data_IF_188062215318
#
_entry.id   IF_188062215318
#
_cell.length_a   1.000
_cell.length_b   1.000
_cell.length_c   1.000
_cell.angle_alpha   90.00
_cell.angle_beta   90.00
_cell.angle_gamma   90.00
#
_symmetry.space_group_name_H-M   'P 1'
#
loop_
_entity.id
_entity.type
_entity.pdbx_description
1 polymer ?
#
# COMPACT_ATOMS: atom_id res chain seq x y z
N UNK A 1 -1.07 7.24 -38.82
CA UNK A 1 -2.23 7.67 -38.11
C UNK A 1 -2.27 6.06 -38.23
N UNK A 2 -2.34 5.91 -36.23
CA UNK A 2 -3.08 4.41 -36.18
C UNK A 2 -4.77 4.19 -36.37
N UNK A 3 -5.17 3.31 -36.74
CA UNK A 3 -6.81 3.19 -37.18
C UNK A 3 -7.05 2.25 -35.94
N UNK A 4 -8.21 3.01 -35.06
CA UNK A 4 -9.08 2.03 -34.19
C UNK A 4 -10.22 1.98 -34.73
N UNK A 5 -10.80 0.83 -34.87
CA UNK A 5 -12.18 0.03 -34.98
C UNK A 5 -12.80 -0.22 -33.57
N UNK A 6 -13.91 0.91 -33.17
CA UNK A 6 -15.00 0.11 -31.70
C UNK A 6 -16.18 -0.38 -32.35
N UNK A 7 -16.89 -0.67 -31.70
CA UNK A 7 -18.15 -1.25 -31.50
C UNK A 7 -18.64 -0.59 -30.38
N UNK A 8 -19.78 0.58 -30.48
CA UNK A 8 -20.69 1.16 -29.31
C UNK A 8 -22.12 0.65 -30.01
N UNK A 9 -23.10 0.60 -28.86
CA UNK A 9 -24.52 0.36 -28.95
C UNK A 9 -24.63 1.54 -29.28
N UNK A 10 -26.18 1.07 -29.85
CA UNK A 10 -26.52 2.41 -31.07
C UNK A 10 -26.94 3.80 -30.41
N UNK A 11 -27.43 3.38 -28.68
CA UNK A 11 -27.95 4.66 -27.87
C UNK A 11 -26.62 5.58 -27.81
N UNK A 12 -25.66 5.02 -27.33
CA UNK A 12 -24.33 5.53 -27.28
C UNK A 12 -23.55 6.92 -28.63
N UNK A 13 -23.99 5.94 -29.83
CA UNK A 13 -23.70 6.27 -31.25
C UNK A 13 -24.84 7.80 -31.23
N UNK A 14 -25.72 7.55 -30.84
CA UNK A 14 -26.71 9.09 -31.32
C UNK A 14 -26.64 9.92 -30.18
N UNK A 15 -25.90 9.39 -28.49
CA UNK A 15 -25.49 10.78 -28.18
C UNK A 15 -24.23 11.10 -28.62
N UNK A 16 -23.31 10.83 -29.09
CA UNK A 16 -21.93 11.27 -29.52
C UNK A 16 -22.66 12.23 -31.07
N UNK A 17 -23.48 11.65 -31.80
CA UNK A 17 -23.82 12.42 -32.53
C UNK A 17 -24.22 14.04 -32.72
N UNK A 18 -25.49 13.90 -31.58
CA UNK A 18 -26.01 14.86 -30.53
C UNK A 18 -24.69 15.60 -30.18
N UNK A 19 -24.06 15.30 -29.64
CA UNK A 19 -22.66 16.32 -28.94
C UNK A 19 -21.83 17.07 -30.15
N UNK A 20 -21.25 16.06 -31.08
CA UNK A 20 -20.61 16.25 -32.34
C UNK A 20 -21.34 17.49 -33.32
N UNK A 21 -22.69 17.23 -33.44
CA UNK A 21 -23.38 18.84 -34.22
C UNK A 21 -23.63 19.77 -32.95
N UNK A 22 -23.44 19.73 -31.74
CA UNK A 22 -23.66 20.91 -30.66
C UNK A 22 -22.42 21.25 -30.78
N UNK A 23 -21.33 20.45 -30.82
CA UNK A 23 -20.06 21.62 -30.56
C UNK A 23 -19.36 22.02 -32.38
N UNK A 24 -20.55 21.72 -32.98
CA UNK A 24 -19.69 22.02 -34.30
C UNK A 24 -18.81 21.63 -34.86
N UNK A 25 -18.53 19.87 -34.69
CA UNK A 25 -17.26 18.86 -34.78
C UNK A 25 -18.25 17.51 -35.81
N UNK A 26 -17.23 16.71 -36.36
CA UNK A 26 -17.24 16.04 -37.28
C UNK A 26 -17.48 14.87 -35.34
N UNK A 27 -18.34 13.86 -36.33
CA UNK A 27 -18.56 12.43 -34.77
C UNK A 27 -16.67 12.37 -34.57
N UNK A 28 -16.06 12.00 -35.77
CA UNK A 28 -14.04 11.41 -35.57
C UNK A 28 -13.82 12.58 -34.47
N UNK A 29 -13.53 13.85 -35.03
CA UNK A 29 -13.06 14.66 -34.31
C UNK A 29 -13.36 15.21 -32.80
N UNK A 30 -14.93 15.09 -32.58
CA UNK A 30 -15.19 15.00 -31.14
C UNK A 30 -15.12 13.77 -30.04
N UNK A 31 -14.70 12.32 -30.87
CA UNK A 31 -14.30 11.38 -30.41
C UNK A 31 -13.05 11.25 -30.60
N UNK A 32 -12.09 12.03 -31.17
CA UNK A 32 -10.88 12.37 -30.69
C UNK A 32 -10.59 13.10 -29.54
N UNK A 33 -11.42 14.40 -29.81
CA UNK A 33 -11.00 15.22 -28.29
C UNK A 33 -11.48 14.35 -27.17
N UNK A 34 -12.86 13.99 -27.28
CA UNK A 34 -13.47 13.26 -25.89
C UNK A 34 -12.47 12.83 -25.17
N UNK A 35 -11.62 11.65 -26.47
CA UNK A 35 -11.16 10.65 -25.98
C UNK A 35 -9.77 11.15 -25.35
N UNK A 36 -9.14 12.40 -25.71
CA UNK A 36 -7.90 13.32 -25.40
C UNK A 36 -8.00 13.68 -23.98
N UNK A 37 -9.23 14.35 -23.57
CA UNK A 37 -9.86 15.15 -22.44
C UNK A 37 -10.17 14.00 -21.73
N UNK A 38 -10.24 13.01 -21.79
CA UNK A 38 -10.45 11.70 -20.82
C UNK A 38 -8.87 11.16 -20.41
N UNK A 39 -8.14 11.00 -21.17
CA UNK A 39 -6.73 10.75 -21.22
C UNK A 39 -5.70 11.66 -20.13
N UNK A 40 -6.19 13.29 -20.35
CA UNK A 40 -5.28 14.36 -19.67
C UNK A 40 -5.92 14.17 -18.43
N UNK A 41 -7.02 13.55 -17.89
CA UNK A 41 -7.75 13.51 -16.97
C UNK A 41 -7.17 12.58 -15.82
N UNK A 42 -6.57 11.00 -16.64
CA UNK A 42 -6.31 9.82 -16.28
C UNK A 42 -4.75 9.48 -16.20
N UNK A 43 -3.87 10.77 -15.52
CA UNK A 43 -1.92 10.08 -15.85
C UNK A 43 -1.79 9.00 -15.16
N UNK A 44 -2.65 8.89 -13.38
CA UNK A 44 -2.11 7.67 -12.96
C UNK A 44 -2.59 6.48 -13.38
N UNK A 45 -3.62 6.07 -14.41
CA UNK A 45 -3.81 4.92 -14.60
C UNK A 45 -2.94 4.36 -15.59
N UNK A 46 -2.25 4.80 -16.35
CA UNK A 46 -1.11 4.50 -17.42
C UNK A 46 0.41 4.06 -17.00
N UNK A 47 0.55 4.45 -15.94
CA UNK A 47 2.41 4.54 -15.25
C UNK A 47 2.96 3.15 -14.79
N UNK A 48 1.71 2.19 -14.57
CA UNK A 48 2.39 0.78 -13.54
C UNK A 48 2.68 -0.31 -14.17
N UNK A 49 1.87 -0.66 -15.41
CA UNK A 49 1.66 -2.22 -15.90
C UNK A 49 3.17 -2.23 -16.51
N UNK A 50 4.12 -2.98 -16.51
CA UNK A 50 5.45 -3.48 -17.29
C UNK A 50 4.75 -4.07 -18.53
N UNK A 51 5.59 -3.38 -19.70
CA UNK A 51 5.49 -3.54 -20.91
C UNK A 51 5.85 -4.92 -21.21
N UNK A 52 5.19 -6.05 -21.03
CA UNK A 52 5.42 -7.28 -21.22
C UNK A 52 5.01 -7.67 -22.34
N UNK A 53 5.60 -8.32 -23.45
CA UNK A 53 5.38 -8.91 -24.56
C UNK A 53 5.52 -10.52 -24.85
N UNK A 54 5.41 -10.89 -23.12
CA UNK A 54 5.24 -12.40 -22.82
C UNK A 54 3.93 -12.85 -23.16
N UNK A 55 3.63 -14.21 -23.52
CA UNK A 55 2.33 -14.79 -24.10
C UNK A 55 1.54 -14.82 -22.88
N UNK A 56 0.64 -15.01 -22.86
CA UNK A 56 -0.59 -14.49 -21.53
C UNK A 56 -1.02 -16.04 -20.89
N UNK A 57 -0.46 -16.16 -19.48
CA UNK A 57 -1.07 -17.65 -19.00
C UNK A 57 -2.80 -17.42 -18.04
N UNK A 58 -3.35 -18.57 -18.34
CA UNK A 58 -4.27 -18.80 -17.14
C UNK A 58 -4.20 -19.27 -16.42
N UNK A 59 -5.01 -18.32 -15.29
CA UNK A 59 -5.70 -18.68 -13.73
C UNK A 59 -6.77 -18.94 -13.97
N UNK A 60 -6.68 -20.07 -13.22
CA UNK A 60 -8.46 -21.02 -13.09
C UNK A 60 -7.94 -20.93 -11.32
N UNK A 61 -9.50 -20.18 -10.59
CA UNK A 61 -9.40 -20.05 -9.52
C UNK A 61 -11.18 -20.47 -9.36
N UNK A 62 -11.76 -21.33 -7.74
CA UNK A 62 -13.05 -21.51 -7.42
C UNK A 62 -12.97 -20.51 -6.34
N UNK A 63 -14.28 -20.21 -6.53
CA UNK A 63 -14.92 -19.09 -5.84
C UNK A 63 -16.20 -19.53 -5.02
N UNK A 64 -16.65 -19.26 -4.04
CA UNK A 64 -18.09 -19.18 -3.82
C UNK A 64 -18.75 -18.51 -4.10
N UNK A 65 -19.85 -18.68 -4.67
CA UNK A 65 -20.70 -18.15 -5.42
C UNK A 65 -21.37 -17.18 -5.02
N UNK A 66 -21.20 -16.58 -3.77
CA UNK A 66 -21.68 -15.37 -3.23
C UNK A 66 -20.45 -13.70 -3.43
N UNK A 67 -19.44 -14.47 -3.59
CA UNK A 67 -18.62 -13.94 -3.67
C UNK A 67 -18.39 -13.77 -5.58
N UNK A 68 -18.56 -14.34 -6.23
CA UNK A 68 -18.65 -13.96 -7.25
C UNK A 68 -19.88 -13.59 -7.71
N UNK A 69 -21.18 -13.28 -7.35
CA UNK A 69 -22.14 -12.20 -7.73
C UNK A 69 -21.56 -10.88 -7.21
N UNK A 70 -21.20 -11.21 -6.01
CA UNK A 70 -20.49 -10.01 -5.66
C UNK A 70 -19.49 -9.00 -6.14
N UNK A 71 -18.80 -9.81 -7.38
CA UNK A 71 -17.89 -9.36 -7.61
C UNK A 71 -18.33 -9.10 -9.41
N UNK A 72 -19.51 -9.58 -10.03
CA UNK A 72 -20.23 -9.55 -10.68
C UNK A 72 -21.11 -8.15 -10.84
N UNK A 73 -21.71 -7.70 -9.52
CA UNK A 73 -22.01 -6.66 -9.12
C UNK A 73 -21.01 -4.99 -9.30
N UNK A 74 -19.63 -5.63 -8.64
CA UNK A 74 -18.71 -4.17 -8.91
C UNK A 74 -18.24 -3.95 -10.18
N UNK A 75 -18.28 -4.74 -10.88
CA UNK A 75 -17.67 -4.82 -12.07
C UNK A 75 -18.43 -4.40 -12.95
N UNK A 76 -20.25 -4.82 -13.37
CA UNK A 76 -21.00 -4.09 -13.37
C UNK A 76 -21.32 -2.13 -12.86
N UNK A 77 -21.25 -2.06 -12.12
CA UNK A 77 -21.16 -0.63 -11.05
C UNK A 77 -20.28 -0.06 -11.92
N UNK A 78 -18.77 -0.81 -12.61
CA UNK A 78 -18.00 -0.04 -13.10
C UNK A 78 -17.68 0.10 -14.86
N UNK A 79 -18.87 -0.58 -15.30
CA UNK A 79 -18.83 -0.55 -16.74
C UNK A 79 -17.72 -1.80 -16.95
N UNK A 80 -17.62 -2.65 -16.59
CA UNK A 80 -16.41 -3.83 -16.83
C UNK A 80 -16.99 -5.21 -16.70
N UNK A 81 -16.69 -5.89 -17.78
CA UNK A 81 -16.97 -7.81 -17.28
C UNK A 81 -15.80 -7.86 -16.07
N UNK A 82 -16.66 -9.07 -15.57
CA UNK A 82 -15.93 -9.27 -14.58
C UNK A 82 -14.84 -9.87 -14.94
N UNK A 83 -14.23 -10.30 -15.47
CA UNK A 83 -12.33 -10.77 -16.35
C UNK A 83 -11.51 -9.49 -15.95
N UNK A 84 -12.46 -8.35 -16.52
CA UNK A 84 -11.86 -6.60 -16.95
C UNK A 84 -11.43 -6.30 -15.44
N UNK A 85 -12.50 -6.58 -14.36
CA UNK A 85 -12.62 -5.96 -12.91
C UNK A 85 -11.28 -6.74 -12.07
N UNK A 86 -11.30 -8.05 -12.28
CA UNK A 86 -10.58 -8.86 -11.60
C UNK A 86 -9.24 -8.81 -11.92
N UNK A 87 -9.13 -8.76 -12.78
CA UNK A 87 -7.81 -8.25 -13.85
C UNK A 87 -7.68 -6.60 -13.04
N UNK A 88 -8.17 -5.90 -12.99
CA UNK A 88 -7.96 -4.34 -12.62
C UNK A 88 -7.17 -4.66 -11.23
N UNK A 89 -7.94 -5.21 -10.57
CA UNK A 89 -8.03 -5.17 -9.11
C UNK A 89 -7.12 -6.01 -8.77
N UNK A 90 -6.15 -7.39 -9.33
CA UNK A 90 -5.08 -7.60 -9.04
C UNK A 90 -3.87 -6.81 -9.91
N UNK A 91 -3.96 -6.50 -11.06
CA UNK A 91 -3.00 -5.32 -11.32
C UNK A 91 -2.64 -4.11 -10.36
N UNK A 92 -4.08 -3.51 -9.78
CA UNK A 92 -3.54 -2.72 -8.83
C UNK A 92 -2.89 -3.42 -7.68
N UNK A 93 -3.42 -4.08 -7.15
CA UNK A 93 -2.46 -4.62 -5.98
C UNK A 93 -0.72 -5.21 -6.50
N UNK A 94 -0.34 -5.68 -8.03
CA UNK A 94 0.47 -6.12 -8.32
C UNK A 94 1.55 -4.60 -8.86
N UNK A 95 0.93 -4.04 -9.24
CA UNK A 95 1.84 -3.12 -10.16
C UNK A 95 1.69 -1.39 -9.76
N UNK A 96 0.09 -1.09 -8.96
CA UNK A 96 -0.19 0.37 -8.68
C UNK A 96 0.26 0.56 -7.49
N UNK A 97 1.05 0.00 -6.85
CA UNK A 97 2.53 0.17 -5.59
C UNK A 97 1.10 0.70 -4.45
N UNK A 98 0.13 -0.15 -3.72
CA UNK A 98 -0.25 -0.47 -2.84
C UNK A 98 0.22 -1.36 -2.00
N UNK A 99 1.24 -2.79 -2.53
CA UNK A 99 1.50 -3.46 -1.95
C UNK A 99 3.03 -3.67 -1.81
N UNK A 100 4.14 -2.28 -2.12
CA UNK A 100 4.97 -2.06 -1.37
C UNK A 100 4.41 -1.33 0.10
N UNK A 101 4.79 -2.00 1.40
CA UNK A 101 4.23 -0.95 2.22
C UNK A 101 4.81 0.19 1.98
N UNK A 102 4.32 1.48 1.98
CA UNK A 102 4.48 2.70 1.66
C UNK A 102 4.00 3.31 2.97
N UNK A 103 4.73 2.53 4.39
CA UNK A 103 4.42 3.17 5.10
C UNK A 103 4.44 4.99 5.37
N UNK A 104 3.80 5.55 5.98
CA UNK A 104 3.60 7.02 5.81
C UNK A 104 5.58 7.40 5.97
N UNK A 105 6.00 8.71 5.91
CA UNK A 105 7.76 8.19 5.96
C UNK A 105 8.18 8.82 7.48
N UNK A 106 7.20 9.22 7.95
CA UNK A 106 7.35 9.05 9.64
C UNK A 106 7.26 7.91 10.24
N UNK A 107 6.49 6.64 9.54
CA UNK A 107 6.25 5.63 10.54
C UNK A 107 7.70 5.10 9.62
N UNK A 108 8.41 5.35 8.49
CA UNK A 108 9.32 4.39 7.97
C UNK A 108 10.59 4.90 8.87
N UNK A 109 10.49 6.22 8.99
CA UNK A 109 11.78 6.70 9.93
C UNK A 109 11.86 6.36 11.14
N UNK A 110 10.77 6.06 11.79
CA UNK A 110 10.67 5.50 13.33
C UNK A 110 10.89 4.02 12.83
N UNK A 111 10.11 3.25 12.56
CA UNK A 111 10.50 1.82 12.32
C UNK A 111 12.05 1.94 12.09
N UNK A 112 12.83 2.38 11.07
CA UNK A 112 14.52 2.36 11.36
C UNK A 112 15.11 3.11 12.08
N UNK A 113 14.73 4.24 13.38
CA UNK A 113 15.27 4.38 14.40
C UNK A 113 14.88 3.30 15.36
N UNK A 114 13.66 2.00 15.50
CA UNK A 114 13.46 0.95 16.51
C UNK A 114 14.65 0.11 15.94
N UNK A 115 15.20 -0.46 14.84
CA UNK A 115 15.83 -1.40 14.05
C UNK A 115 17.20 -0.97 14.74
N UNK A 116 17.46 0.44 14.50
CA UNK A 116 18.89 1.35 14.80
C UNK A 116 19.13 0.61 16.60
N UNK A 117 18.04 0.71 17.46
CA UNK A 117 18.06 0.73 18.47
C UNK A 117 18.36 -0.81 19.28
N UNK A 118 17.25 -1.75 18.23
CA UNK A 118 17.61 -3.34 18.54
C UNK A 118 19.21 -3.19 18.63
N UNK A 119 19.78 -2.84 17.18
CA UNK A 119 21.11 -3.66 16.79
C UNK A 119 22.33 -3.14 18.19
N UNK A 120 21.75 -1.69 18.20
CA UNK A 120 22.60 -1.10 19.80
C UNK A 120 22.55 -1.76 20.78
N UNK A 121 21.97 -2.02 20.99
CA UNK A 121 21.24 -3.55 22.02
C UNK A 121 21.93 -4.50 21.94
N UNK A 122 21.62 -4.92 20.61
CA UNK A 122 22.46 -6.89 20.25
C UNK A 122 24.04 -6.44 20.77
N UNK A 123 24.52 -5.15 19.85
CA UNK A 123 26.11 -5.12 20.25
C UNK A 123 26.68 -5.03 22.04
N UNK A 124 25.67 -4.32 22.67
CA UNK A 124 26.01 -4.21 23.97
C UNK A 124 26.02 -5.67 24.59
N UNK A 125 24.97 -6.22 24.30
CA UNK A 125 24.75 -7.35 25.20
C UNK A 125 25.67 -8.31 24.67
N UNK A 126 26.22 -8.57 23.16
CA UNK A 126 27.50 -9.09 22.88
C UNK A 126 29.23 -8.64 23.33
N UNK A 127 28.80 -7.93 23.70
CA UNK A 127 30.17 -7.37 24.41
C UNK A 127 30.56 -7.75 26.43
N UNK A 128 28.94 -7.47 27.03
CA UNK A 128 28.36 -8.16 28.05
C UNK A 128 28.66 -9.46 28.43
N UNK A 129 28.31 -10.27 27.41
CA UNK A 129 28.35 -11.63 27.08
C UNK A 129 30.07 -11.87 27.10
N UNK A 130 31.01 -11.02 25.87
CA UNK A 130 32.50 -11.79 25.45
C UNK A 130 32.95 -10.90 26.69
N UNK A 131 32.71 -10.17 27.56
CA UNK A 131 33.57 -9.50 28.67
C UNK A 131 32.99 -10.24 30.08
N UNK A 132 32.33 -11.21 30.04
CA UNK A 132 31.75 -11.96 31.00
C UNK A 132 32.54 -13.33 30.75
N UNK A 133 32.55 -13.80 29.93
CA UNK A 133 33.38 -14.96 29.26
C UNK A 133 35.27 -15.07 29.07
N UNK A 134 35.22 -13.45 29.41
CA UNK A 134 37.38 -12.93 29.44
C UNK A 134 37.17 -12.88 30.91
N UNK A 135 36.03 -12.73 31.68
CA UNK A 135 36.67 -12.31 33.15
C UNK A 135 36.59 -14.21 34.03
N UNK A 136 35.42 -15.00 33.21
CA UNK A 136 35.30 -16.33 34.22
C UNK A 136 36.77 -17.32 33.28
N UNK A 137 37.71 -16.58 32.63
CA UNK A 137 38.77 -17.07 32.62
C UNK A 137 39.96 -17.81 33.90
N UNK A 138 40.61 -18.67 33.80
CA UNK A 138 41.20 -18.83 35.22
C UNK A 138 42.75 -18.28 35.79
N UNK A 139 43.23 -17.33 34.42
CA UNK A 139 44.08 -16.65 34.87
C UNK A 139 43.57 -14.98 34.59
N UNK A 140 42.63 -14.38 34.44
CA UNK A 140 41.54 -13.17 34.53
C UNK A 140 41.81 -12.30 35.53
N UNK A 141 42.29 -11.14 35.70
CA UNK A 141 42.25 -10.43 36.88
C UNK A 141 41.22 -9.62 37.24
N UNK A 142 40.02 -9.78 36.70
CA UNK A 142 38.64 -9.55 36.57
C UNK A 142 37.17 -9.91 37.97
N UNK A 143 36.80 -9.11 38.70
CA UNK A 143 36.09 -9.44 39.46
C UNK A 143 34.93 -9.56 38.60
N UNK A 144 34.60 -10.86 38.76
CA UNK A 144 33.11 -10.94 38.62
C UNK A 144 31.67 -10.82 39.17
N UNK A 145 31.75 -10.45 40.38
CA UNK A 145 31.02 -9.52 40.78
C UNK A 145 30.71 -7.93 40.46
N UNK A 146 31.71 -7.63 39.87
CA UNK A 146 31.86 -6.25 39.01
C UNK A 146 30.89 -6.42 37.46
N UNK A 147 31.31 -7.45 37.08
CA UNK A 147 30.65 -7.58 35.53
C UNK A 147 29.28 -7.76 35.84
N UNK A 148 28.82 -8.85 36.80
CA UNK A 148 27.73 -9.21 37.00
C UNK A 148 26.44 -7.97 37.62
N UNK A 149 27.14 -6.50 38.08
CA UNK A 149 26.63 -5.23 38.17
C UNK A 149 25.85 -4.60 36.71
N UNK A 150 27.10 -4.50 36.16
CA UNK A 150 27.33 -3.94 34.40
C UNK A 150 25.98 -4.77 33.98
N UNK A 151 25.64 -6.08 34.00
CA UNK A 151 24.92 -7.20 33.21
C UNK A 151 23.42 -6.64 33.89
N UNK A 152 23.34 -6.98 35.16
CA UNK A 152 22.07 -6.03 35.41
C UNK A 152 21.61 -4.73 34.94
N UNK A 153 22.30 -4.03 35.47
CA UNK A 153 22.18 -2.63 34.50
C UNK A 153 22.12 -2.54 33.11
N UNK A 154 22.34 -3.23 32.51
CA UNK A 154 22.07 -3.46 30.67
C UNK A 154 20.85 -4.15 30.91
N UNK A 155 20.19 -5.23 31.38
CA UNK A 155 18.95 -5.69 31.70
C UNK A 155 17.82 -4.85 31.77
N UNK A 156 17.90 -3.91 32.89
CA UNK A 156 16.87 -3.03 33.18
C UNK A 156 16.66 -1.88 32.22
N UNK A 157 18.25 -1.36 31.17
CA UNK A 157 18.18 -0.42 29.84
C UNK A 157 17.55 -1.36 28.66
N UNK A 158 18.03 -2.56 29.07
CA UNK A 158 17.05 -3.48 27.49
C UNK A 158 15.71 -3.72 27.97
N UNK A 159 14.98 -4.27 29.09
CA UNK A 159 13.47 -3.86 29.33
C UNK A 159 12.72 -2.75 28.77
N UNK A 160 13.22 -1.31 29.48
CA UNK A 160 12.83 -0.40 28.99
C UNK A 160 12.84 -0.05 27.56
N UNK A 161 13.84 0.19 26.83
CA UNK A 161 14.10 0.33 25.83
C UNK A 161 12.92 -0.44 24.48
N UNK A 162 12.52 -2.09 25.01
CA UNK A 162 12.31 -2.92 24.66
C UNK A 162 10.15 -2.15 24.71
N UNK A 163 10.08 -1.74 26.00
CA UNK A 163 8.63 -1.49 26.03
C UNK A 163 8.61 -0.17 25.42
N UNK A 164 9.08 0.66 25.24
CA UNK A 164 9.36 1.91 24.59
C UNK A 164 9.00 1.37 23.08
N UNK A 165 9.99 0.48 22.44
CA UNK A 165 9.63 0.13 21.20
C UNK A 165 8.65 -0.21 21.06
N UNK A 166 7.96 -1.19 21.66
CA UNK A 166 6.88 -1.96 21.57
C UNK A 166 5.37 -0.51 21.62
N UNK A 167 5.73 -0.04 22.68
CA UNK A 167 4.60 1.45 22.85
C UNK A 167 4.59 2.19 21.70
N UNK A 168 6.13 2.51 20.61
CA UNK A 168 6.22 3.19 19.65
C UNK A 168 5.67 2.31 17.93
N UNK A 169 5.45 1.01 18.46
CA UNK A 169 5.58 0.02 17.11
C UNK A 169 3.47 0.18 16.85
N UNK A 170 3.38 -0.31 18.26
CA UNK A 170 1.91 -0.18 18.50
C UNK A 170 0.96 0.85 18.08
N UNK A 171 1.51 2.47 18.20
CA UNK A 171 0.91 3.13 18.13
C UNK A 171 1.38 3.97 16.69
N UNK A 172 2.08 3.24 16.13
CA UNK A 172 2.32 3.13 14.06
C UNK A 172 1.70 2.91 14.15
N UNK A 173 1.30 1.16 13.91
CA UNK A 173 0.30 0.31 13.27
C UNK A 173 -1.10 0.86 13.34
N UNK A 174 -1.30 0.96 15.06
CA UNK A 174 -2.55 1.66 15.27
C UNK A 174 -2.65 2.83 14.40
N UNK A 175 -2.02 4.28 14.24
CA UNK A 175 -1.79 4.97 13.29
C UNK A 175 -2.07 4.47 11.51
N UNK A 176 -1.12 4.22 11.47
CA UNK A 176 -1.38 3.30 9.70
C UNK A 176 -2.87 2.31 9.57
N UNK A 177 -3.28 1.90 10.54
CA UNK A 177 -4.59 0.88 10.08
C UNK A 177 -5.89 2.68 10.15
N UNK A 178 -5.91 3.36 10.87
CA UNK A 178 -6.26 4.82 11.11
C UNK A 178 -6.42 5.17 9.60
N UNK A 179 -5.14 6.05 9.23
CA UNK A 179 -4.78 5.75 7.80
C UNK A 179 -5.79 5.63 6.57
N UNK A 180 -5.15 3.98 6.79
CA UNK A 180 -5.30 3.46 5.24
C UNK A 180 -7.35 3.06 5.30
N UNK A 181 -7.77 2.71 6.77
CA UNK A 181 -9.03 2.64 6.59
C UNK A 181 -9.78 3.58 7.12
N UNK A 182 -9.57 5.36 6.82
CA UNK A 182 -10.08 6.37 6.94
C UNK A 182 -10.80 6.17 8.76
N UNK A 183 -10.63 5.75 9.57
CA UNK A 183 -11.34 5.51 11.04
C UNK A 183 -11.48 6.70 11.56
N UNK A 184 -10.47 7.36 11.36
CA UNK A 184 -10.70 9.53 11.71
C UNK A 184 -11.24 10.43 10.96
N UNK A 185 -11.66 9.95 9.73
CA UNK A 185 -12.34 11.04 8.98
C UNK A 185 -13.29 11.10 9.73
N UNK A 186 -14.16 12.11 10.51
CA UNK A 186 -15.35 12.36 11.19
C UNK A 186 -16.13 13.23 9.60
N UNK A 187 -17.03 12.38 8.94
CA UNK A 187 -17.89 13.34 8.09
C UNK A 187 -18.42 14.58 8.48
N UNK A 188 -18.12 15.43 7.66
CA UNK A 188 -19.16 16.43 7.79
C UNK A 188 -20.31 16.39 7.97
N UNK A 189 -20.40 17.10 9.38
CA UNK A 189 -22.26 16.28 10.11
C UNK A 189 -23.07 16.59 9.27
N UNK A 190 -24.24 15.74 9.07
CA UNK A 190 -25.41 15.76 8.80
C UNK A 190 -26.57 16.94 9.45
N UNK A 191 -25.56 17.75 10.00
CA UNK A 191 -26.53 18.72 10.51
C UNK A 191 -26.52 19.90 10.06
N UNK A 192 -25.90 20.57 9.17
CA UNK A 192 -25.92 21.84 8.49
C UNK A 192 -26.66 21.59 7.10
N UNK A 193 -27.69 20.87 6.89
CA UNK A 193 -28.75 20.25 5.80
C UNK A 193 -30.15 20.49 6.60
N UNK A 194 -30.40 21.37 7.71
CA UNK A 194 -31.44 21.67 7.82
C UNK A 194 -31.63 23.53 8.23
N UNK A 195 -31.42 24.77 7.16
CA UNK A 195 -32.26 25.48 7.65
C UNK A 195 -32.46 26.53 6.01
#
# INVERSE_FOLDING_TARGET
MSRITLRLDDDVTDLIDMLAKAAGMTRSAWVARAIRDSLDRRPEEVRDIPASSAASKTLALRLPADEMDAIDLVAARAGMTRSQWVKRTLRWQLWTKAGELRLVPSSYRSIMKIVAQVRAIGYSLNQAVKAMNAANRPESPLVIEQVAGHVIALEERLSSTIGEVNATLTAIVSGEVAYWTGRDRKLPGADEMKS
#
